data_IF_715548231425
#
_entry.id   IF_715548231425
#
_cell.length_a   1.000
_cell.length_b   1.000
_cell.length_c   1.000
_cell.angle_alpha   90.00
_cell.angle_beta   90.00
_cell.angle_gamma   90.00
#
_symmetry.space_group_name_H-M   'P 1'
#
loop_
_entity.id
_entity.type
_entity.pdbx_description
1 polymer ?
#
# COMPACT_ATOMS: atom_id res chain seq x y z
N UNK A 1 5.37 3.87 -26.45
CA UNK A 1 5.35 2.63 -26.93
C UNK A 1 5.28 1.39 -25.45
N UNK A 2 4.83 0.33 -25.39
CA UNK A 2 4.42 -0.37 -24.06
C UNK A 2 5.44 -0.87 -23.71
N UNK A 3 6.00 -1.08 -22.33
CA UNK A 3 6.49 -1.40 -21.30
C UNK A 3 7.41 -2.55 -22.43
N UNK A 4 6.66 -3.70 -22.42
CA UNK A 4 6.74 -4.81 -23.17
C UNK A 4 7.72 -4.84 -24.54
N UNK A 5 7.48 -3.63 -25.26
CA UNK A 5 7.89 -3.14 -26.85
C UNK A 5 9.40 -2.48 -26.06
N UNK A 6 9.65 -1.84 -25.13
CA UNK A 6 11.21 -1.19 -24.98
C UNK A 6 11.92 -2.68 -23.79
N UNK A 7 11.47 -3.39 -23.49
CA UNK A 7 12.25 -4.13 -22.64
C UNK A 7 12.67 -5.61 -24.09
N UNK A 8 11.79 -5.92 -24.82
CA UNK A 8 12.06 -6.71 -25.98
C UNK A 8 12.90 -5.81 -26.70
N UNK A 9 12.88 -4.34 -27.24
CA UNK A 9 14.00 -3.46 -27.90
C UNK A 9 14.88 -4.09 -27.39
N UNK A 10 15.61 -3.85 -26.01
CA UNK A 10 17.01 -3.66 -24.94
C UNK A 10 17.10 -5.35 -25.31
N UNK A 11 16.51 -6.03 -24.96
CA UNK A 11 16.78 -7.65 -25.15
C UNK A 11 17.51 -7.95 -26.71
N UNK A 12 16.93 -7.32 -27.63
CA UNK A 12 16.97 -7.56 -29.14
C UNK A 12 18.29 -6.70 -29.28
N UNK A 13 18.73 -5.42 -28.87
CA UNK A 13 19.74 -4.80 -29.01
C UNK A 13 21.10 -5.36 -28.17
N UNK A 14 20.91 -5.69 -27.09
CA UNK A 14 22.02 -6.54 -26.28
C UNK A 14 22.57 -7.60 -26.80
N UNK A 15 21.30 -8.64 -27.52
CA UNK A 15 21.93 -9.81 -27.78
C UNK A 15 22.67 -9.26 -29.32
N UNK A 16 22.34 -8.36 -30.10
CA UNK A 16 23.11 -8.14 -30.92
C UNK A 16 24.57 -7.41 -30.95
N UNK A 17 24.59 -6.32 -30.05
CA UNK A 17 26.16 -6.04 -29.19
C UNK A 17 26.43 -7.43 -28.77
N UNK A 18 26.21 -8.47 -28.11
CA UNK A 18 26.72 -9.42 -27.72
C UNK A 18 27.52 -10.33 -28.74
N UNK A 19 27.14 -10.04 -29.95
CA UNK A 19 27.27 -10.90 -30.92
C UNK A 19 28.55 -10.24 -32.14
N UNK A 20 29.02 -9.23 -31.32
CA UNK A 20 29.95 -8.65 -32.22
C UNK A 20 31.52 -8.95 -31.82
N UNK A 21 31.74 -10.05 -32.62
CA UNK A 21 33.57 -10.32 -32.90
C UNK A 21 34.21 -9.26 -33.18
N UNK A 22 35.17 -9.07 -32.17
CA UNK A 22 35.92 -8.37 -32.04
C UNK A 22 37.13 -8.28 -33.75
N UNK A 23 37.04 -9.39 -34.03
CA UNK A 23 37.39 -9.90 -35.84
C UNK A 23 37.03 -9.31 -36.77
N UNK A 24 36.01 -8.78 -36.81
CA UNK A 24 35.15 -7.58 -37.41
C UNK A 24 35.97 -5.97 -37.68
N UNK A 25 36.21 -5.83 -35.90
CA UNK A 25 36.56 -4.37 -35.69
C UNK A 25 37.77 -4.04 -36.21
N UNK A 26 38.68 -5.08 -35.36
CA UNK A 26 40.13 -4.75 -35.73
C UNK A 26 40.83 -5.75 -36.47
N UNK A 27 40.81 -5.06 -38.10
CA UNK A 27 41.82 -5.50 -39.04
C UNK A 27 43.24 -5.52 -38.32
N UNK A 28 43.29 -5.77 -37.69
CA UNK A 28 44.97 -6.18 -36.86
C UNK A 28 46.51 -6.72 -38.09
N UNK A 29 45.69 -7.09 -39.32
CA UNK A 29 46.52 -7.26 -40.24
C UNK A 29 48.16 -7.15 -40.62
N UNK A 30 48.84 -6.13 -39.40
CA UNK A 30 49.99 -5.47 -39.27
C UNK A 30 50.88 -6.05 -38.35
N UNK A 31 50.40 -7.23 -37.50
CA UNK A 31 51.24 -7.65 -36.49
C UNK A 31 51.12 -9.10 -36.70
N UNK A 32 52.01 -9.69 -36.27
CA UNK A 32 52.52 -11.03 -36.56
C UNK A 32 51.15 -12.52 -35.94
N UNK A 33 50.56 -13.18 -37.12
CA UNK A 33 49.87 -14.00 -36.63
C UNK A 33 49.40 -14.31 -35.33
N UNK A 34 50.56 -14.76 -34.73
CA UNK A 34 50.81 -15.20 -32.99
C UNK A 34 50.29 -14.19 -32.23
N UNK A 35 50.47 -12.96 -32.23
CA UNK A 35 50.55 -11.93 -31.23
C UNK A 35 49.38 -11.25 -31.61
N UNK A 36 48.62 -10.90 -32.45
CA UNK A 36 47.31 -10.25 -33.04
C UNK A 36 46.29 -11.41 -32.41
N UNK A 37 46.69 -12.81 -32.50
CA UNK A 37 45.39 -13.77 -32.29
C UNK A 37 44.91 -13.93 -30.64
N UNK A 38 46.30 -13.66 -29.83
CA UNK A 38 46.56 -13.29 -28.45
C UNK A 38 46.53 -12.28 -28.21
N UNK A 39 46.36 -11.37 -28.67
CA UNK A 39 45.50 -9.53 -28.48
C UNK A 39 43.92 -9.67 -28.72
N UNK A 40 43.46 -10.24 -29.77
CA UNK A 40 42.58 -10.46 -29.90
C UNK A 40 41.74 -11.30 -29.33
N UNK A 41 42.35 -12.45 -28.25
CA UNK A 41 41.53 -13.17 -27.41
C UNK A 41 41.61 -12.28 -26.35
N UNK A 42 42.82 -11.95 -25.74
CA UNK A 42 42.66 -10.79 -24.72
C UNK A 42 41.20 -9.89 -24.66
N UNK A 43 41.31 -9.02 -25.90
CA UNK A 43 40.52 -7.99 -26.09
C UNK A 43 39.02 -8.53 -26.23
N UNK A 44 38.61 -9.83 -26.29
CA UNK A 44 37.38 -10.60 -26.41
C UNK A 44 36.79 -10.95 -24.64
N UNK A 45 38.22 -10.77 -23.93
CA UNK A 45 37.74 -11.42 -23.19
C UNK A 45 37.74 -10.48 -22.26
N UNK A 46 38.05 -9.16 -22.38
CA UNK A 46 38.06 -7.62 -21.67
C UNK A 46 36.71 -7.45 -21.74
N UNK A 47 36.31 -7.25 -23.22
CA UNK A 47 34.99 -6.68 -23.84
C UNK A 47 34.13 -7.91 -23.45
N UNK A 48 34.32 -9.05 -23.28
CA UNK A 48 32.79 -9.85 -22.60
C UNK A 48 32.56 -9.78 -21.25
N UNK A 49 34.01 -9.36 -20.33
CA UNK A 49 33.93 -9.25 -18.93
C UNK A 49 33.49 -7.67 -18.98
N UNK A 50 33.23 -6.63 -19.49
CA UNK A 50 32.59 -5.48 -19.53
C UNK A 50 31.42 -5.51 -20.33
N UNK A 51 30.90 -6.32 -20.93
CA UNK A 51 29.43 -6.65 -21.30
C UNK A 51 28.78 -7.72 -20.13
N UNK A 52 29.55 -8.22 -19.55
CA UNK A 52 28.96 -8.84 -18.38
C UNK A 52 28.68 -8.43 -17.35
N UNK A 53 29.24 -7.24 -16.89
CA UNK A 53 29.42 -5.93 -15.74
C UNK A 53 28.39 -5.24 -15.89
N UNK A 54 27.97 -4.52 -17.55
CA UNK A 54 27.61 -3.82 -18.27
C UNK A 54 25.67 -4.34 -17.85
N UNK A 55 25.54 -5.67 -18.81
CA UNK A 55 24.13 -5.74 -19.46
C UNK A 55 23.76 -6.77 -18.06
N UNK A 56 24.13 -6.20 -16.78
CA UNK A 56 23.52 -6.88 -15.87
C UNK A 56 21.65 -7.34 -15.90
N UNK A 57 20.95 -7.81 -15.27
CA UNK A 57 19.82 -7.72 -15.40
C UNK A 57 19.29 -6.78 -14.84
N UNK A 58 19.76 -6.29 -13.25
CA UNK A 58 19.60 -5.24 -12.71
C UNK A 58 19.86 -3.71 -13.53
N UNK A 59 21.06 -3.26 -14.04
CA UNK A 59 21.55 -2.33 -15.32
C UNK A 59 19.82 -2.13 -16.41
N UNK A 60 19.78 -3.37 -16.64
CA UNK A 60 18.81 -2.98 -17.64
C UNK A 60 17.11 -2.41 -17.39
N UNK A 61 17.22 -3.47 -15.99
CA UNK A 61 16.17 -2.81 -14.94
C UNK A 61 16.26 -0.89 -15.16
N UNK A 62 17.20 -0.63 -14.66
CA UNK A 62 17.43 0.50 -14.19
C UNK A 62 17.03 1.61 -15.71
N UNK A 63 17.93 0.83 -16.61
CA UNK A 63 17.65 1.63 -18.02
C UNK A 63 15.91 2.06 -18.37
N UNK A 64 15.35 0.51 -18.28
CA UNK A 64 14.20 0.40 -18.39
C UNK A 64 12.99 1.60 -17.44
N UNK A 65 13.45 1.28 -16.39
CA UNK A 65 12.87 2.30 -15.68
C UNK A 65 12.87 3.96 -16.24
N UNK A 66 14.01 4.65 -16.29
CA UNK A 66 14.09 5.74 -16.70
C UNK A 66 13.99 6.29 -18.16
N UNK A 67 13.87 4.98 -18.83
CA UNK A 67 12.87 5.43 -19.90
C UNK A 67 11.38 5.21 -20.14
N UNK A 68 11.08 4.83 -19.29
CA UNK A 68 9.40 4.96 -18.65
C UNK A 68 9.56 6.27 -18.52
N UNK A 69 10.02 7.06 -17.23
CA UNK A 69 10.16 7.94 -16.46
C UNK A 69 10.19 8.81 -17.49
N UNK A 70 11.23 9.37 -18.73
CA UNK A 70 11.01 10.01 -19.38
C UNK A 70 9.72 10.54 -20.37
N UNK A 71 9.18 8.99 -21.22
CA UNK A 71 8.48 9.02 -21.89
C UNK A 71 7.15 9.17 -20.85
N UNK A 72 6.87 9.16 -20.01
CA UNK A 72 5.83 9.74 -19.23
C UNK A 72 6.19 11.17 -19.44
N UNK A 73 7.39 12.10 -18.97
CA UNK A 73 7.19 13.53 -18.93
C UNK A 73 7.07 13.63 -20.24
N UNK A 74 7.39 13.26 -21.41
CA UNK A 74 7.48 14.01 -22.83
C UNK A 74 5.81 13.55 -22.99
N UNK A 75 5.28 13.01 -22.84
CA UNK A 75 3.66 12.51 -22.68
C UNK A 75 2.95 13.07 -22.25
N UNK A 76 3.59 13.55 -20.94
CA UNK A 76 2.73 14.76 -20.05
C UNK A 76 2.87 15.77 -20.69
N UNK A 77 4.24 16.42 -21.49
CA UNK A 77 4.36 17.75 -22.18
C UNK A 77 3.60 18.11 -23.48
N UNK A 78 3.11 16.44 -24.00
CA UNK A 78 2.73 16.25 -25.32
C UNK A 78 0.80 16.72 -24.50
N UNK A 79 0.71 16.43 -23.31
CA UNK A 79 -0.50 16.25 -23.23
C UNK A 79 -1.13 17.54 -22.82
N UNK A 80 -0.32 18.16 -22.05
CA UNK A 80 -0.46 19.98 -21.91
C UNK A 80 -0.41 20.73 -23.31
N UNK A 81 0.47 20.35 -24.01
CA UNK A 81 0.17 20.92 -25.70
C UNK A 81 -1.25 20.53 -26.24
N UNK A 82 -1.58 19.18 -26.08
CA UNK A 82 -3.29 19.26 -26.73
C UNK A 82 -4.01 19.56 -26.31
N UNK A 83 -4.47 19.92 -24.64
CA UNK A 83 -4.54 20.13 -24.19
C UNK A 83 -5.13 21.79 -24.01
N UNK A 84 -4.14 22.27 -24.31
CA UNK A 84 -3.91 23.77 -25.24
C UNK A 84 -4.87 23.73 -26.60
N UNK A 85 -4.54 22.83 -27.26
CA UNK A 85 -5.38 23.34 -28.91
C UNK A 85 -6.86 22.12 -28.60
N UNK A 86 -6.70 21.78 -28.06
CA UNK A 86 -8.51 20.84 -28.02
C UNK A 86 -9.20 21.80 -26.64
N UNK A 87 -9.63 23.14 -27.02
CA UNK A 87 -10.30 24.05 -26.52
C UNK A 87 -10.67 23.42 -25.08
N UNK A 88 -10.05 23.83 -24.06
CA UNK A 88 -10.64 23.97 -22.69
C UNK A 88 -12.05 22.70 -22.36
N UNK A 89 -11.47 21.65 -21.80
CA UNK A 89 -12.54 21.65 -20.50
C UNK A 89 -12.42 22.74 -19.67
N UNK A 90 -13.82 23.23 -19.86
CA UNK A 90 -14.31 24.60 -19.10
C UNK A 90 -13.77 24.48 -17.72
N UNK A 91 -13.09 25.63 -17.36
CA UNK A 91 -11.84 25.72 -16.11
C UNK A 91 -13.54 25.52 -14.78
N UNK A 92 -14.61 25.77 -15.33
CA UNK A 92 -15.59 25.64 -14.50
C UNK A 92 -16.20 24.03 -13.78
N UNK A 93 -15.64 23.02 -15.24
CA UNK A 93 -15.94 21.95 -14.39
C UNK A 93 -15.56 20.80 -14.07
N UNK A 94 -13.99 21.39 -13.89
CA UNK A 94 -12.81 20.93 -13.03
C UNK A 94 -12.90 21.93 -11.97
N UNK A 95 -13.08 21.03 -10.66
CA UNK A 95 -13.25 21.79 -9.39
C UNK A 95 -12.00 22.65 -9.02
N UNK A 96 -12.10 23.88 -8.14
CA UNK A 96 -11.48 24.69 -8.24
C UNK A 96 -9.77 24.17 -7.60
N UNK A 97 -10.12 23.37 -6.75
CA UNK A 97 -8.72 22.47 -6.13
C UNK A 97 -7.93 21.62 -6.90
N UNK A 98 -8.38 21.08 -7.88
CA UNK A 98 -7.65 20.72 -9.03
C UNK A 98 -6.58 21.62 -9.74
N UNK A 99 -7.69 22.58 -10.31
CA UNK A 99 -7.15 23.66 -11.03
C UNK A 99 -5.65 24.73 -10.16
N UNK A 100 -5.88 24.48 -9.26
CA UNK A 100 -5.09 25.46 -8.05
C UNK A 100 -3.68 24.20 -8.05
N UNK A 101 -4.13 22.84 -8.12
CA UNK A 101 -2.94 22.16 -7.86
C UNK A 101 -2.40 22.09 -9.24
N UNK A 102 -2.56 22.30 -10.64
CA UNK A 102 -2.48 22.71 -11.95
C UNK A 102 -1.06 23.90 -12.05
N UNK A 103 -1.29 25.05 -11.21
CA UNK A 103 -1.29 26.03 -11.48
C UNK A 103 0.22 26.36 -10.22
N UNK A 104 0.17 25.58 -9.59
CA UNK A 104 1.81 24.85 -8.86
C UNK A 104 2.60 26.58 -8.24
N UNK A 105 1.27 27.09 -7.73
CA UNK A 105 1.70 27.89 -6.56
C UNK A 105 1.70 27.61 -5.22
N UNK A 106 3.16 27.44 -4.86
CA UNK A 106 3.63 26.49 -3.46
C UNK A 106 3.14 27.58 -2.27
N UNK A 107 2.27 27.00 -1.95
CA UNK A 107 1.36 28.16 -0.59
C UNK A 107 -0.14 27.89 -0.37
N UNK A 108 -0.86 27.61 -1.54
CA UNK A 108 -2.10 27.24 -1.22
C UNK A 108 -2.65 26.16 -0.25
N UNK A 109 -3.78 26.08 0.51
CA UNK A 109 -4.13 25.11 1.06
C UNK A 109 -5.13 24.25 0.49
N UNK A 110 -5.08 23.09 0.03
CA UNK A 110 -5.42 22.12 -0.71
C UNK A 110 -6.46 21.29 0.77
N UNK A 111 -7.79 21.35 0.36
CA UNK A 111 -8.76 20.62 1.35
C UNK A 111 -9.18 19.53 0.67
N UNK A 112 -8.55 19.11 1.25
CA UNK A 112 -9.08 16.87 1.29
C UNK A 112 -10.08 17.00 0.74
N UNK A 113 -11.35 17.60 1.03
CA UNK A 113 -12.90 17.33 0.88
C UNK A 113 -13.01 17.71 0.05
N UNK A 114 -12.81 19.11 0.13
CA UNK A 114 -12.99 19.65 -1.77
C UNK A 114 -11.89 18.61 -2.78
N UNK A 115 -11.35 18.33 -2.64
CA UNK A 115 -10.57 17.13 -3.79
C UNK A 115 -11.32 16.73 -3.53
N UNK A 116 -11.76 15.47 -2.94
CA UNK A 116 -12.50 14.36 -3.22
C UNK A 116 -14.43 14.59 -4.01
N UNK A 117 -14.41 15.61 -3.55
CA UNK A 117 -15.71 16.12 -4.05
C UNK A 117 -15.37 16.31 -6.00
N UNK A 118 -14.25 17.24 -5.64
CA UNK A 118 -13.63 17.52 -7.22
C UNK A 118 -13.57 16.17 -7.89
N UNK A 119 -12.82 15.80 -7.70
CA UNK A 119 -12.71 14.18 -8.36
C UNK A 119 -13.79 13.76 -8.50
N UNK A 120 -14.65 13.63 -7.57
CA UNK A 120 -16.40 12.91 -7.76
C UNK A 120 -17.18 13.21 -9.01
N UNK A 121 -16.95 14.85 -9.35
CA UNK A 121 -17.34 15.59 -10.52
C UNK A 121 -16.22 15.85 -11.62
N UNK A 122 -15.38 15.16 -11.61
CA UNK A 122 -14.66 15.18 -12.91
C UNK A 122 -15.22 13.96 -13.91
N UNK A 123 -15.83 14.97 -15.30
CA UNK A 123 -16.09 13.83 -16.49
C UNK A 123 -15.69 12.85 -17.03
N UNK A 124 -16.32 12.03 -17.65
CA UNK A 124 -15.60 11.11 -18.18
C UNK A 124 -15.73 11.19 -19.77
N UNK A 125 -14.25 11.35 -20.26
CA UNK A 125 -14.14 12.31 -21.21
C UNK A 125 -14.51 10.53 -22.24
N UNK A 126 -15.46 10.69 -23.39
CA UNK A 126 -15.74 9.88 -24.14
C UNK A 126 -16.02 10.44 -25.75
N UNK A 127 -15.23 10.17 -26.28
CA UNK A 127 -15.56 11.01 -28.00
C UNK A 127 -16.84 10.47 -28.59
N UNK A 128 -17.59 11.50 -28.82
CA UNK A 128 -18.92 11.07 -29.67
C UNK A 128 -18.66 10.68 -30.98
N UNK A 129 -18.94 9.18 -31.93
CA UNK A 129 -18.84 8.92 -32.83
C UNK A 129 -17.51 8.37 -33.74
N UNK A 130 -16.53 7.75 -32.94
CA UNK A 130 -15.31 7.25 -33.82
C UNK A 130 -15.64 5.38 -33.51
N UNK A 131 -15.94 4.56 -33.90
CA UNK A 131 -16.02 3.39 -33.23
C UNK A 131 -14.66 2.52 -33.42
N UNK A 132 -13.39 3.36 -33.50
CA UNK A 132 -11.97 3.50 -33.28
C UNK A 132 -11.85 3.48 -31.22
N UNK A 133 -12.47 3.89 -31.12
CA UNK A 133 -12.05 4.20 -29.42
C UNK A 133 -10.93 3.31 -28.61
N UNK A 134 -10.36 2.31 -28.85
CA UNK A 134 -9.60 0.91 -28.32
C UNK A 134 -8.43 2.01 -28.94
N UNK A 135 -8.30 3.05 -30.02
CA UNK A 135 -6.74 3.67 -29.96
C UNK A 135 -6.17 4.96 -29.55
N UNK A 136 -6.93 5.88 -28.97
CA UNK A 136 -6.29 7.10 -28.45
C UNK A 136 -5.78 6.63 -27.08
N UNK A 137 -4.55 6.10 -26.96
CA UNK A 137 -3.97 5.81 -25.13
C UNK A 137 -4.35 6.48 -24.06
N UNK A 138 -4.18 8.13 -24.48
CA UNK A 138 -4.39 9.39 -23.53
C UNK A 138 -5.62 9.01 -23.35
N UNK A 139 -6.90 8.92 -23.46
CA UNK A 139 -8.07 9.52 -23.22
C UNK A 139 -8.34 7.56 -22.55
N UNK A 140 -7.91 6.67 -22.61
CA UNK A 140 -7.88 5.07 -21.98
C UNK A 140 -7.20 5.57 -20.74
N UNK A 141 -6.24 6.19 -20.95
CA UNK A 141 -4.89 6.27 -19.37
C UNK A 141 -5.92 7.71 -18.37
N UNK A 142 -6.64 8.27 -18.85
CA UNK A 142 -7.42 9.82 -18.03
C UNK A 142 -8.57 8.94 -17.61
N UNK A 143 -9.46 7.80 -18.39
CA UNK A 143 -10.80 7.36 -17.84
C UNK A 143 -10.06 6.51 -16.45
N UNK A 144 -8.94 5.54 -16.89
CA UNK A 144 -8.34 4.80 -16.09
C UNK A 144 -8.07 5.39 -14.82
N UNK A 145 -7.13 6.37 -14.36
CA UNK A 145 -6.79 7.44 -13.45
C UNK A 145 -7.73 7.89 -12.95
N UNK A 146 -9.22 8.52 -13.34
CA UNK A 146 -10.66 9.38 -12.65
C UNK A 146 -11.17 8.02 -12.04
N UNK A 147 -11.20 6.54 -12.87
CA UNK A 147 -11.57 5.37 -11.86
C UNK A 147 -11.21 5.43 -10.91
N UNK A 148 -9.57 5.45 -10.93
CA UNK A 148 -8.60 5.05 -9.69
C UNK A 148 -9.31 5.73 -8.99
N UNK A 149 -8.58 6.94 -9.01
CA UNK A 149 -9.11 8.05 -8.10
C UNK A 149 -10.48 8.20 -7.74
N UNK A 150 -10.96 7.75 -8.05
CA UNK A 150 -12.61 7.72 -7.42
C UNK A 150 -12.72 6.43 -6.20
N UNK A 151 -12.18 5.31 -6.56
CA UNK A 151 -12.16 4.68 -5.92
C UNK A 151 -11.31 4.66 -4.59
N UNK A 152 -10.20 5.41 -4.58
CA UNK A 152 -9.07 6.29 -3.51
C UNK A 152 -10.35 7.17 -2.83
N UNK A 153 -11.35 7.33 -3.26
CA UNK A 153 -12.03 8.92 -2.75
C UNK A 153 -12.71 7.70 -2.19
N UNK A 154 -13.84 6.69 -2.45
CA UNK A 154 -14.19 5.62 -1.83
C UNK A 154 -13.58 5.24 -0.50
N UNK A 155 -12.56 4.87 -0.38
CA UNK A 155 -12.21 3.59 0.31
C UNK A 155 -11.57 5.02 1.50
N UNK A 156 -11.13 6.26 1.19
CA UNK A 156 -11.31 7.17 2.26
C UNK A 156 -12.54 7.54 2.64
N UNK A 157 -13.85 7.72 2.18
CA UNK A 157 -15.18 8.02 2.79
C UNK A 157 -15.32 6.70 3.55
N UNK A 158 -14.83 5.32 3.28
CA UNK A 158 -15.29 4.23 4.45
C UNK A 158 -14.75 4.06 5.21
N UNK A 159 -13.01 4.43 5.05
CA UNK A 159 -12.28 4.18 6.20
C UNK A 159 -12.58 4.95 7.52
N UNK A 160 -13.40 6.86 7.12
CA UNK A 160 -13.67 7.60 8.03
C UNK A 160 -14.85 7.36 9.02
N UNK A 161 -15.84 6.68 8.07
CA UNK A 161 -17.25 5.76 8.57
C UNK A 161 -16.29 5.01 9.77
N UNK A 162 -15.59 4.16 9.43
CA UNK A 162 -15.30 2.70 10.34
C UNK A 162 -14.07 3.11 11.40
N UNK A 163 -13.37 4.14 11.07
CA UNK A 163 -12.29 4.49 12.76
C UNK A 163 -13.08 5.17 13.56
N UNK A 164 -13.83 5.70 13.28
CA UNK A 164 -14.88 6.19 15.02
C UNK A 164 -14.90 4.81 15.56
N UNK A 165 -15.82 3.96 15.01
CA UNK A 165 -16.19 2.61 15.33
C UNK A 165 -15.46 1.46 16.03
N UNK A 166 -14.37 1.86 15.30
CA UNK A 166 -12.99 0.91 15.75
C UNK A 166 -12.22 1.35 17.24
N UNK A 167 -12.36 2.79 17.11
CA UNK A 167 -12.09 4.19 18.28
C UNK A 167 -12.19 3.22 19.63
N UNK A 168 -13.61 3.47 19.61
CA UNK A 168 -14.43 3.20 21.13
C UNK A 168 -13.90 2.08 21.77
N UNK A 169 -14.29 0.22 20.71
CA UNK A 169 -13.58 -0.26 21.51
C UNK A 169 -12.27 -0.14 22.07
N UNK A 170 -11.30 0.36 21.16
CA UNK A 170 -9.97 0.58 21.56
C UNK A 170 -9.90 1.07 22.89
N UNK A 171 -10.42 2.44 22.80
CA UNK A 171 -10.87 2.86 24.29
C UNK A 171 -11.38 2.34 25.13
N UNK A 172 -12.21 1.38 25.04
CA UNK A 172 -12.73 0.50 26.51
C UNK A 172 -11.58 -1.05 26.39
N UNK A 173 -11.17 -0.99 25.28
CA UNK A 173 -10.07 -2.23 25.45
C UNK A 173 -8.77 -1.48 27.04
N UNK A 174 -8.18 -0.38 26.03
CA UNK A 174 -7.48 0.60 27.12
C UNK A 174 -7.87 1.03 28.35
N UNK A 175 -8.99 1.12 28.30
CA UNK A 175 -9.39 1.45 29.86
C UNK A 175 -9.59 0.51 30.72
N UNK A 176 -9.67 -0.67 30.11
CA UNK A 176 -10.06 -2.09 30.47
C UNK A 176 -8.67 -2.31 31.43
N UNK A 177 -7.56 -3.04 29.87
CA UNK A 177 -6.47 -2.90 30.47
C UNK A 177 -5.33 -1.97 31.37
N UNK A 178 -5.78 -0.51 31.87
CA UNK A 178 -5.24 0.19 32.50
C UNK A 178 -5.77 -0.09 34.03
N UNK A 179 -7.53 -0.53 34.34
CA UNK A 179 -7.83 -1.17 35.19
C UNK A 179 -7.16 -2.00 35.53
N UNK A 180 -6.85 -3.13 35.07
CA UNK A 180 -6.16 -4.26 35.59
C UNK A 180 -4.87 -3.94 35.77
N UNK A 181 -4.30 -3.30 35.46
CA UNK A 181 -2.71 -2.56 35.41
C UNK A 181 -2.97 -2.22 36.90
N UNK A 182 -3.31 -1.24 37.10
CA UNK A 182 -3.25 -0.22 38.53
C UNK A 182 -3.78 -1.20 39.52
N UNK A 183 -4.87 -2.17 39.45
CA UNK A 183 -5.19 -3.01 40.74
C UNK A 183 -4.63 -4.18 40.69
N UNK A 184 -3.48 -5.14 39.71
CA UNK A 184 -2.60 -6.46 39.69
C UNK A 184 -1.32 -6.03 39.36
N UNK A 185 -0.99 -4.96 38.45
CA UNK A 185 0.73 -4.47 38.19
C UNK A 185 0.71 -5.38 37.30
N UNK A 186 0.29 -6.63 36.48
CA UNK A 186 0.84 -7.30 35.88
C UNK A 186 -0.84 -7.53 35.07
N UNK A 187 -0.88 -6.73 33.40
CA UNK A 187 -1.98 -7.52 33.26
C UNK A 187 -2.28 -8.24 31.95
N UNK A 188 -0.84 -8.92 31.64
CA UNK A 188 -0.57 -10.48 31.29
C UNK A 188 -0.90 -11.02 31.73
N UNK A 189 -0.14 -11.49 33.52
CA UNK A 189 0.00 -12.20 34.02
C UNK A 189 -1.33 -12.46 34.60
N UNK A 190 -2.25 -11.64 34.86
CA UNK A 190 -3.56 -11.55 35.28
C UNK A 190 -4.64 -11.91 34.23
N UNK A 191 -4.50 -11.98 32.99
CA UNK A 191 -5.27 -12.31 31.67
C UNK A 191 -4.84 -13.80 31.88
N UNK A 192 -3.53 -14.34 31.71
CA UNK A 192 -3.38 -16.21 32.22
C UNK A 192 -3.48 -16.86 33.16
N UNK A 193 -3.89 -16.31 34.61
CA UNK A 193 -4.64 -16.92 35.53
C UNK A 193 -5.52 -16.98 36.07
N UNK A 194 -6.65 -15.66 35.20
CA UNK A 194 -7.52 -15.39 35.38
C UNK A 194 -8.51 -16.56 36.10
N UNK A 195 -8.15 -17.60 34.68
CA UNK A 195 -9.17 -18.86 34.86
C UNK A 195 -8.74 -20.08 36.10
N UNK A 196 -7.91 -19.83 36.25
CA UNK A 196 -7.20 -20.75 37.44
C UNK A 196 -7.86 -20.01 39.05
N UNK A 197 -7.75 -18.50 38.81
CA UNK A 197 -8.06 -17.89 40.02
C UNK A 197 -9.73 -17.82 39.95
N UNK A 198 -10.43 -17.79 39.02
CA UNK A 198 -11.97 -18.03 39.35
C UNK A 198 -12.34 -19.25 39.66
N UNK A 199 -11.44 -20.67 39.02
CA UNK A 199 -11.82 -22.00 39.53
C UNK A 199 -11.44 -22.08 41.09
N UNK A 200 -10.24 -21.51 41.70
CA UNK A 200 -9.86 -21.45 42.92
C UNK A 200 -11.05 -20.62 43.78
N UNK A 201 -11.44 -19.86 43.74
CA UNK A 201 -12.57 -18.91 44.47
C UNK A 201 -13.53 -19.63 44.39
N UNK A 202 -13.96 -20.37 43.39
CA UNK A 202 -15.22 -21.10 43.13
C UNK A 202 -15.10 -22.26 43.98
N UNK A 203 -14.04 -22.77 44.47
CA UNK A 203 -13.68 -23.85 45.02
C UNK A 203 -13.89 -23.29 46.68
N UNK A 204 -13.28 -22.43 46.61
CA UNK A 204 -13.21 -21.44 48.14
C UNK A 204 -14.77 -21.49 48.49
N UNK A 205 -15.72 -20.65 47.79
CA UNK A 205 -16.96 -20.26 47.56
C UNK A 205 -18.10 -21.94 48.39
N UNK A 206 -17.43 -22.63 47.22
CA UNK A 206 -18.22 -23.95 47.79
C UNK A 206 -17.92 -24.69 48.74
N UNK A 207 -16.63 -24.98 49.11
CA UNK A 207 -15.71 -25.33 50.81
C UNK A 207 -16.86 -24.43 51.42
N UNK A 208 -17.04 -22.97 51.51
CA UNK A 208 -17.24 -22.38 52.45
C UNK A 208 -19.24 -22.79 52.66
N UNK A 209 -19.72 -22.43 51.77
CA UNK A 209 -20.79 -23.12 51.85
C UNK A 209 -20.92 -24.51 52.39
N UNK A 210 -20.10 -25.39 52.17
CA UNK A 210 -19.83 -26.71 51.92
C UNK A 210 -19.92 -26.98 54.03
N UNK A 211 -18.70 -25.96 54.79
CA UNK A 211 -18.95 -25.83 56.29
C UNK A 211 -19.77 -25.22 56.62
N UNK A 212 -20.41 -24.33 56.46
CA UNK A 212 -21.84 -23.54 56.53
C UNK A 212 -23.07 -24.60 57.01
N UNK A 213 -23.48 -25.56 55.68
CA UNK A 213 -24.16 -26.45 55.62
C UNK A 213 -23.60 -27.88 56.56
N UNK A 214 -22.33 -28.00 56.93
CA UNK A 214 -22.03 -28.69 57.77
C UNK A 214 -22.40 -28.81 59.07
N UNK A 215 -21.71 -27.31 59.51
CA UNK A 215 -21.99 -27.15 61.29
C UNK A 215 -23.69 -26.48 61.17
N UNK A 216 -24.36 -26.21 60.96
CA UNK A 216 -25.91 -26.02 61.34
C UNK A 216 -26.88 -27.07 60.55
N UNK A 217 -26.75 -27.55 59.23
CA UNK A 217 -28.05 -28.23 58.90
C UNK A 217 -29.01 -27.32 58.23
N UNK A 218 -28.79 -25.73 58.67
CA UNK A 218 -29.71 -24.35 58.53
C UNK A 218 -28.89 -23.46 58.16
N UNK A 219 -28.82 -22.76 57.02
CA UNK A 219 -27.82 -21.32 56.96
C UNK A 219 -27.82 -20.52 58.22
N UNK A 220 -27.33 -20.34 58.65
CA UNK A 220 -27.26 -18.70 59.54
C UNK A 220 -27.81 -17.96 58.76
N UNK A 221 -28.69 -16.89 59.07
CA UNK A 221 -29.56 -15.89 58.35
C UNK A 221 -28.99 -14.81 57.83
N UNK A 222 -27.44 -14.71 58.47
CA UNK A 222 -26.57 -13.66 57.92
C UNK A 222 -25.91 -14.01 56.88
N UNK A 223 -25.65 -15.55 56.92
CA UNK A 223 -25.26 -15.94 55.65
C UNK A 223 -26.44 -16.21 54.17
N UNK A 224 -26.85 -16.82 54.90
CA UNK A 224 -28.34 -16.23 53.53
C UNK A 224 -28.56 -15.05 53.11
N UNK A 225 -28.49 -14.09 54.05
CA UNK A 225 -28.73 -12.41 53.29
C UNK A 225 -27.50 -12.05 53.01
N UNK A 226 -26.41 -13.08 52.86
CA UNK A 226 -24.81 -12.50 52.12
C UNK A 226 -25.12 -12.94 51.04
N UNK A 227 -25.34 -14.58 51.08
CA UNK A 227 -25.58 -15.12 49.57
C UNK A 227 -26.53 -14.38 48.77
N UNK A 228 -27.85 -13.72 49.56
CA UNK A 228 -28.74 -12.95 48.46
C UNK A 228 -28.03 -11.64 48.37
N UNK A 229 -27.03 -11.21 48.74
CA UNK A 229 -26.57 -9.71 48.71
C UNK A 229 -25.68 -9.94 46.93
N UNK A 230 -25.13 -11.21 47.12
CA UNK A 230 -24.20 -12.05 45.87
C UNK A 230 -25.22 -11.89 45.01
N UNK A 231 -26.38 -12.84 44.71
CA UNK A 231 -26.76 -13.12 44.35
C UNK A 231 -27.60 -11.39 43.44
N UNK A 232 -28.00 -10.59 44.46
CA UNK A 232 -28.47 -9.67 44.05
C UNK A 232 -27.75 -8.76 43.44
N UNK A 233 -25.87 -8.86 43.72
CA UNK A 233 -24.60 -8.11 42.75
C UNK A 233 -24.69 -8.91 41.78
N UNK A 234 -24.92 -10.07 41.48
CA UNK A 234 -24.96 -10.93 40.29
C UNK A 234 -25.87 -9.99 39.14
N UNK A 235 -27.41 -10.45 39.88
CA UNK A 235 -28.53 -10.43 38.93
C UNK A 235 -28.33 -8.51 38.21
N UNK A 236 -27.26 -7.66 38.99
CA UNK A 236 -27.37 -6.64 38.65
C UNK A 236 -26.38 -6.16 37.44
N UNK A 237 -25.58 -7.21 37.66
CA UNK A 237 -24.45 -6.94 36.65
C UNK A 237 -24.93 -7.86 35.36
N UNK A 238 -25.93 -8.47 34.89
CA UNK A 238 -26.22 -8.34 33.44
C UNK A 238 -27.31 -7.03 33.25
#
# INVERSE_FOLDING_TARGET
>A
MSYSQYASFLENEIRLLRNLNVREIARLDELGTHTSDSLQERLQQELTKRHQEVFKTLNQDDVLLKVQEQEQTVLREELHRVMALVGDLPKDKIGSDIIDLQEAQDGKFVSIQQLMTDIDNLPQISLMDTEDLENEPLLSEYNKLRDGLRDKVKAIRDAEKSLPQLRRPLDQFRSLENAVDRQFGDTTKYFETYQENVIAQAQETAKLVEVVLKKNGKLPQSSMDGLKEIITMMEAMK
#
